data_IF_417156910504
#
_entry.id   IF_417156910504
#
_cell.length_a   1.000
_cell.length_b   1.000
_cell.length_c   1.000
_cell.angle_alpha   90.00
_cell.angle_beta   90.00
_cell.angle_gamma   90.00
#
_symmetry.space_group_name_H-M   'P 1'
#
loop_
_entity.id
_entity.type
_entity.pdbx_description
1 polymer ?
#
# COMPACT_ATOMS: atom_id res chain seq x y z
N UNK A 1 -16.92 28.05 30.56
CA UNK A 1 -17.06 27.13 29.20
C UNK A 1 -17.14 27.89 28.04
N UNK A 2 -17.96 29.53 27.84
CA UNK A 2 -18.36 30.25 26.73
C UNK A 2 -17.52 30.46 25.71
N UNK A 3 -16.13 31.26 26.11
CA UNK A 3 -15.47 31.74 25.35
C UNK A 3 -14.28 30.81 24.57
N UNK A 4 -14.11 29.73 24.80
CA UNK A 4 -13.40 28.63 24.02
C UNK A 4 -14.82 28.30 22.89
N UNK A 5 -16.04 28.21 23.14
CA UNK A 5 -17.28 27.92 22.48
C UNK A 5 -17.22 28.83 21.23
N UNK A 6 -17.38 30.53 21.72
CA UNK A 6 -17.36 31.47 20.85
C UNK A 6 -16.00 31.75 19.74
N UNK A 7 -14.88 31.05 20.52
CA UNK A 7 -13.43 31.26 19.59
C UNK A 7 -13.24 29.94 18.80
N UNK A 8 -14.00 28.59 18.74
CA UNK A 8 -14.00 27.66 17.96
C UNK A 8 -15.17 28.03 17.10
N UNK A 9 -16.07 28.50 17.28
CA UNK A 9 -17.76 28.92 16.20
C UNK A 9 -16.88 30.10 15.14
N UNK A 10 -15.79 31.18 15.91
CA UNK A 10 -14.93 31.46 14.65
C UNK A 10 -14.44 31.16 13.99
N UNK A 11 -13.63 30.32 14.38
CA UNK A 11 -12.92 29.90 13.42
C UNK A 11 -13.57 28.93 12.74
N UNK A 12 -14.53 28.47 12.93
CA UNK A 12 -15.43 27.62 11.90
C UNK A 12 -16.37 28.39 10.68
N UNK A 13 -16.59 29.47 11.24
CA UNK A 13 -17.12 30.65 10.43
C UNK A 13 -15.83 31.16 9.58
N UNK A 14 -14.61 31.13 9.54
CA UNK A 14 -13.60 31.85 8.97
C UNK A 14 -13.55 30.67 7.56
N UNK A 15 -13.89 31.28 6.46
CA UNK A 15 -14.12 30.52 4.66
C UNK A 15 -12.48 30.13 4.21
N UNK A 16 -11.28 30.77 4.79
CA UNK A 16 -9.88 30.24 4.41
C UNK A 16 -10.03 28.58 5.24
N UNK A 17 -10.59 28.67 6.41
CA UNK A 17 -10.34 27.34 7.20
C UNK A 17 -11.42 25.85 6.49
N UNK A 18 -12.38 26.46 5.95
CA UNK A 18 -13.69 25.53 4.97
C UNK A 18 -12.79 25.48 3.82
N UNK A 19 -12.24 26.36 3.29
CA UNK A 19 -11.20 25.89 2.01
C UNK A 19 -10.28 25.19 1.89
N UNK A 20 -9.45 25.16 3.35
CA UNK A 20 -7.90 24.61 3.93
C UNK A 20 -8.70 23.22 3.82
N UNK A 21 -9.57 22.66 4.74
CA UNK A 21 -10.26 21.29 4.88
C UNK A 21 -10.83 20.56 4.13
N UNK A 22 -11.37 21.82 3.10
CA UNK A 22 -11.67 21.15 1.77
C UNK A 22 -10.23 20.48 0.69
N UNK A 23 -9.82 21.51 0.89
CA UNK A 23 -8.24 20.70 0.13
C UNK A 23 -7.38 19.79 0.75
N UNK A 24 -7.31 19.88 2.05
CA UNK A 24 -6.85 18.58 2.67
C UNK A 24 -7.87 17.14 2.61
N UNK A 25 -8.73 17.34 3.01
CA UNK A 25 -9.41 15.99 2.60
C UNK A 25 -9.62 15.57 0.89
N UNK A 26 -9.61 16.35 -0.16
CA UNK A 26 -9.12 15.96 -1.67
C UNK A 26 -7.79 15.19 -1.50
N UNK A 27 -6.81 15.93 -0.63
CA UNK A 27 -5.61 15.24 -1.52
C UNK A 27 -5.37 14.46 -0.62
N UNK A 28 -5.97 14.20 0.93
CA UNK A 28 -6.54 13.22 1.32
C UNK A 28 -7.05 11.60 0.46
N UNK A 29 -8.29 12.18 0.01
CA UNK A 29 -8.94 10.98 -0.70
C UNK A 29 -8.25 10.42 -1.88
N UNK A 30 -7.50 11.59 -2.18
CA UNK A 30 -6.51 11.18 -3.58
C UNK A 30 -5.29 10.04 -3.28
N UNK A 31 -4.68 10.81 -2.01
CA UNK A 31 -3.74 9.30 -1.15
C UNK A 31 -4.13 8.40 -1.15
N UNK A 32 -5.22 8.09 -0.58
CA UNK A 32 -5.99 6.79 -0.58
C UNK A 32 -6.28 6.33 -1.81
N UNK A 33 -6.88 6.70 -2.84
CA UNK A 33 -6.91 6.31 -3.97
C UNK A 33 -5.71 5.73 -4.71
N UNK A 34 -4.33 6.47 -4.70
CA UNK A 34 -3.42 6.39 -5.50
C UNK A 34 -2.85 5.35 -4.55
N UNK A 35 -2.82 4.94 -3.05
CA UNK A 35 -2.41 4.10 -2.28
C UNK A 35 -2.78 2.77 -3.06
N UNK A 36 -4.49 2.51 -2.65
CA UNK A 36 -5.47 1.58 -3.31
C UNK A 36 -5.00 1.01 -4.93
N UNK A 37 -4.84 1.64 -5.82
CA UNK A 37 -4.22 1.36 -6.86
C UNK A 37 -3.21 0.75 -7.22
N UNK A 38 -2.40 1.34 -6.49
CA UNK A 38 -0.67 1.12 -6.29
C UNK A 38 -0.82 -0.52 -5.55
N UNK A 39 -1.46 -0.42 -4.23
CA UNK A 39 -1.69 -2.39 -3.81
C UNK A 39 -2.18 -3.03 -4.82
N UNK A 40 -3.39 -2.72 -5.86
CA UNK A 40 -3.83 -3.69 -6.40
C UNK A 40 -3.02 -3.72 -7.86
N UNK A 41 -1.83 -2.93 -8.01
CA UNK A 41 -1.22 -3.26 -8.98
C UNK A 41 0.40 -4.37 -8.34
N UNK A 42 0.64 -4.24 -7.27
CA UNK A 42 1.33 -4.79 -6.35
C UNK A 42 0.89 -6.54 -6.74
N UNK A 43 -0.38 -6.39 -6.21
CA UNK A 43 -0.98 -7.63 -6.08
C UNK A 43 -1.40 -8.52 -7.47
N UNK A 44 -1.53 -7.54 -8.17
CA UNK A 44 -1.72 -8.08 -9.66
C UNK A 44 0.37 -9.16 -10.18
N UNK A 45 0.91 -8.05 -9.81
CA UNK A 45 2.55 -8.71 -10.17
C UNK A 45 2.75 -9.53 -9.44
N UNK A 46 2.46 -9.61 -8.41
CA UNK A 46 2.73 -11.14 -6.67
C UNK A 46 1.82 -12.42 -7.62
N UNK A 47 1.10 -12.35 -7.72
CA UNK A 47 -0.17 -13.18 -8.26
C UNK A 47 0.69 -13.65 -9.60
N UNK A 48 1.18 -12.71 -10.52
CA UNK A 48 1.74 -13.72 -11.90
C UNK A 48 3.00 -14.07 -11.45
N UNK A 49 3.83 -13.61 -10.78
CA UNK A 49 5.34 -14.03 -10.44
C UNK A 49 4.85 -15.28 -9.58
N UNK A 50 4.19 -15.51 -8.69
CA UNK A 50 3.80 -16.51 -7.38
C UNK A 50 3.96 -17.78 -9.05
N UNK A 51 2.84 -17.49 -9.82
CA UNK A 51 2.73 -18.59 -10.97
C UNK A 51 3.51 -18.83 -11.93
N UNK A 52 4.54 -17.76 -12.49
CA UNK A 52 5.57 -18.46 -13.20
C UNK A 52 6.41 -18.95 -12.21
N UNK A 53 6.65 -18.69 -10.73
CA UNK A 53 7.74 -19.42 -10.26
C UNK A 53 6.85 -21.14 -9.81
N UNK A 54 5.72 -21.05 -9.16
CA UNK A 54 5.12 -22.53 -9.23
C UNK A 54 5.25 -23.48 -10.65
N UNK A 55 4.85 -22.76 -11.77
CA UNK A 55 5.26 -23.18 -13.35
C UNK A 55 6.66 -23.95 -13.04
N UNK A 56 7.75 -22.89 -13.08
CA UNK A 56 9.05 -23.18 -13.08
C UNK A 56 9.63 -24.56 -12.26
N UNK A 57 8.99 -24.41 -11.20
CA UNK A 57 9.11 -25.55 -10.01
C UNK A 57 8.47 -26.99 -10.35
N UNK A 58 7.40 -26.78 -11.17
CA UNK A 58 6.62 -27.98 -11.53
C UNK A 58 7.40 -28.62 -13.15
N UNK A 59 8.00 -27.55 -13.66
CA UNK A 59 8.50 -27.76 -15.12
C UNK A 59 10.22 -28.25 -15.02
N UNK A 60 10.72 -27.82 -14.15
CA UNK A 60 11.88 -27.87 -14.12
C UNK A 60 12.85 -29.31 -14.12
N UNK A 61 12.06 -30.50 -14.13
CA UNK A 61 12.46 -31.61 -14.23
C UNK A 61 13.05 -32.18 -13.20
N UNK A 62 14.15 -33.64 -13.96
CA UNK A 62 15.10 -33.57 -12.50
C UNK A 62 16.58 -32.57 -12.41
N UNK A 63 16.60 -32.39 -11.44
CA UNK A 63 17.58 -31.46 -10.94
C UNK A 63 18.90 -32.32 -9.99
N UNK A 64 19.56 -32.43 -10.06
CA UNK A 64 20.63 -33.16 -9.48
C UNK A 64 20.98 -32.81 -8.22
N UNK A 65 21.31 -32.96 -7.27
CA UNK A 65 21.26 -32.88 -5.45
C UNK A 65 22.03 -31.21 -6.17
N UNK A 66 23.58 -30.86 -6.74
CA UNK A 66 24.34 -30.10 -7.19
C UNK A 66 23.42 -28.81 -7.36
N UNK A 67 22.91 -29.30 -8.64
CA UNK A 67 21.86 -27.63 -9.32
C UNK A 67 21.23 -27.60 -8.47
N UNK A 68 20.27 -28.59 -7.82
CA UNK A 68 19.28 -27.87 -6.91
C UNK A 68 19.55 -26.71 -5.73
N UNK A 69 20.97 -27.47 -5.40
CA UNK A 69 21.76 -26.35 -4.57
C UNK A 69 21.96 -25.04 -4.89
N UNK A 70 21.96 -24.93 -6.31
CA UNK A 70 22.67 -23.73 -6.82
C UNK A 70 21.15 -23.11 -7.86
N UNK A 71 20.10 -23.60 -7.57
CA UNK A 71 18.97 -22.88 -8.51
C UNK A 71 18.14 -22.70 -6.83
N UNK A 72 18.29 -21.19 -6.65
CA UNK A 72 17.77 -20.05 -5.35
C UNK A 72 15.82 -20.28 -6.19
N UNK A 73 14.92 -20.42 -5.02
CA UNK A 73 13.73 -19.61 -5.08
C UNK A 73 13.63 -18.66 -4.79
N UNK A 74 13.03 -17.78 -5.29
CA UNK A 74 12.62 -15.94 -4.43
C UNK A 74 10.79 -16.66 -3.80
N UNK A 75 11.02 -16.05 -2.60
CA UNK A 75 10.10 -15.58 -1.87
C UNK A 75 9.29 -13.86 -1.64
N UNK A 76 8.47 -13.52 -2.09
CA UNK A 76 8.43 -12.25 -2.68
C UNK A 76 7.63 -12.06 -1.19
N UNK A 77 7.76 -10.80 -0.62
CA UNK A 77 7.13 -10.24 0.68
C UNK A 77 5.43 -10.26 0.03
N UNK A 78 4.45 -10.61 0.40
CA UNK A 78 3.00 -9.71 0.56
C UNK A 78 3.20 -8.36 1.05
N UNK A 79 1.91 -7.46 0.42
CA UNK A 79 2.08 -5.93 1.22
C UNK A 79 0.49 -6.50 2.38
N UNK A 80 0.95 -5.57 3.09
CA UNK A 80 -0.47 -5.98 4.36
C UNK A 80 -1.34 -5.10 4.15
N UNK A 81 -2.32 -5.27 4.24
CA UNK A 81 -3.82 -4.66 4.06
C UNK A 81 -3.84 -2.78 4.35
N UNK A 82 -3.24 -2.66 5.20
CA UNK A 82 -2.59 -1.43 5.70
C UNK A 82 -1.88 -0.30 4.41
N UNK A 83 -1.25 -0.96 3.86
CA UNK A 83 -0.49 -0.39 2.88
C UNK A 83 -1.37 0.60 1.38
N UNK A 84 -2.81 0.26 1.98
CA UNK A 84 -3.54 0.67 1.14
C UNK A 84 -3.96 2.79 1.91
N UNK A 85 -3.84 2.27 2.75
CA UNK A 85 -3.92 3.45 3.83
C UNK A 85 -2.42 4.71 4.07
N UNK A 86 -1.43 3.80 4.30
CA UNK A 86 -0.15 4.53 4.58
C UNK A 86 1.09 3.55 3.54
N UNK A 87 0.84 3.73 2.52
CA UNK A 87 1.74 3.10 1.53
C UNK A 87 3.64 3.09 1.77
N UNK A 88 3.78 4.58 3.03
CA UNK A 88 5.04 4.55 2.96
C UNK A 88 5.64 3.61 4.16
N UNK A 89 4.20 2.88 4.71
CA UNK A 89 5.14 2.01 5.80
C UNK A 89 5.12 0.15 5.22
N UNK A 90 5.01 0.41 4.06
CA UNK A 90 5.08 -1.36 3.33
C UNK A 90 6.56 -1.71 3.61
N UNK A 91 7.57 -0.70 3.76
CA UNK A 91 8.84 -1.29 3.86
C UNK A 91 9.46 -1.87 5.28
N UNK A 92 8.30 -1.26 6.12
CA UNK A 92 8.78 -1.64 7.34
C UNK A 92 7.92 -2.82 7.94
N UNK A 93 6.50 -3.04 7.32
CA UNK A 93 5.31 -4.03 7.71
C UNK A 93 5.30 -5.09 6.89
N UNK A 94 5.81 -6.74 7.44
CA UNK A 94 5.79 -7.37 7.03
C UNK A 94 6.61 -8.07 7.39
#
# INVERSE_FOLDING_TARGET
MTVCRQECLRFWRNPRLKTLMLLSWLLAALAIWSGVQQQRAYQQAYQAIMHSQQHLWETQGELNPHTAAHHGQYAFKTLHALSAWEPGLSDYLG
#
